data_IF_632661190546
#
_entry.id   IF_632661190546
#
_cell.length_a   1.000
_cell.length_b   1.000
_cell.length_c   1.000
_cell.angle_alpha   90.00
_cell.angle_beta   90.00
_cell.angle_gamma   90.00
#
_symmetry.space_group_name_H-M   'P 1'
#
loop_
_entity.id
_entity.type
_entity.pdbx_description
1 polymer ?
#
# COMPACT_ATOMS: atom_id res chain seq x y z
N UNK A 1 5.30 -5.91 27.93
CA UNK A 1 5.38 -4.94 26.69
C UNK A 1 5.10 -5.02 25.03
N UNK A 2 6.01 -6.51 24.93
CA UNK A 2 6.00 -6.46 23.20
C UNK A 2 4.53 -7.15 22.61
N UNK A 3 3.74 -7.82 23.78
CA UNK A 3 2.35 -8.26 23.17
C UNK A 3 1.78 -6.86 23.21
N UNK A 4 1.70 -5.74 23.52
CA UNK A 4 0.74 -4.85 23.13
C UNK A 4 1.22 -4.11 22.11
N UNK A 5 2.15 -3.80 21.53
CA UNK A 5 2.77 -3.55 20.49
C UNK A 5 2.12 -4.33 19.35
N UNK A 6 2.19 -5.25 19.26
CA UNK A 6 1.75 -6.02 18.48
C UNK A 6 0.31 -6.67 18.18
N UNK A 7 -0.41 -6.18 19.04
CA UNK A 7 -1.92 -6.40 19.55
C UNK A 7 -2.32 -4.79 18.59
N UNK A 8 -1.26 -4.13 18.85
CA UNK A 8 -1.76 -2.84 18.58
C UNK A 8 -1.23 -2.58 16.93
N UNK A 9 -0.63 -3.51 15.66
CA UNK A 9 -0.44 -3.53 14.82
C UNK A 9 1.02 -2.35 14.68
N UNK A 10 1.54 -2.22 15.52
CA UNK A 10 3.09 -1.33 15.80
C UNK A 10 4.25 -2.23 14.57
N UNK A 11 4.24 -3.46 15.22
CA UNK A 11 4.78 -4.35 14.35
C UNK A 11 4.38 -5.79 13.39
N UNK A 12 4.70 -5.51 12.60
CA UNK A 12 4.07 -7.01 11.69
C UNK A 12 4.74 -8.10 11.88
N UNK A 13 3.25 -8.58 12.25
CA UNK A 13 3.15 -10.25 12.45
C UNK A 13 3.10 -11.10 11.52
N UNK A 14 2.91 -12.19 11.40
CA UNK A 14 2.27 -12.94 10.47
C UNK A 14 0.84 -13.25 10.74
N UNK A 15 -0.03 -13.26 9.81
CA UNK A 15 -1.84 -13.26 9.79
C UNK A 15 -1.81 -14.06 10.38
N UNK A 16 -2.78 -14.47 11.37
CA UNK A 16 -3.28 -15.20 12.53
C UNK A 16 -4.00 -16.44 11.97
N UNK A 17 -4.46 -16.14 10.73
CA UNK A 17 -5.24 -16.89 9.18
C UNK A 17 -4.70 -16.76 8.00
N UNK A 18 -3.81 -17.37 7.85
CA UNK A 18 -3.32 -17.57 6.62
C UNK A 18 -3.82 -17.79 5.52
N UNK A 19 -5.10 -18.02 5.43
CA UNK A 19 -5.78 -18.30 4.19
C UNK A 19 -6.79 -17.47 4.02
N UNK A 20 -6.24 -16.19 3.52
CA UNK A 20 -7.04 -15.31 2.79
C UNK A 20 -7.08 -15.67 1.49
N UNK A 21 -7.89 -16.31 0.60
CA UNK A 21 -7.86 -16.15 -0.72
C UNK A 21 -8.34 -14.74 -1.21
N UNK A 22 -7.14 -14.01 -1.75
CA UNK A 22 -6.93 -13.24 -2.91
C UNK A 22 -7.52 -13.25 -4.56
N UNK A 23 -8.48 -12.94 -4.66
CA UNK A 23 -8.98 -12.78 -6.28
C UNK A 23 -7.90 -12.59 -6.93
N UNK A 24 -7.39 -13.63 -8.07
CA UNK A 24 -6.59 -13.13 -9.27
C UNK A 24 -6.73 -11.94 -10.09
N UNK A 25 -8.29 -12.22 -10.39
CA UNK A 25 -8.63 -11.12 -11.26
C UNK A 25 -8.30 -9.74 -10.47
N UNK A 26 -8.85 -9.47 -9.39
CA UNK A 26 -8.32 -8.39 -8.19
C UNK A 26 -7.03 -8.19 -8.39
N UNK A 27 -6.03 -8.84 -8.24
CA UNK A 27 -4.56 -8.97 -8.61
C UNK A 27 -4.48 -7.89 -9.34
N UNK A 28 -4.88 -8.79 -10.69
CA UNK A 28 -4.41 -8.44 -12.61
C UNK A 28 -5.09 -6.58 -12.25
N UNK A 29 -6.02 -6.29 -12.22
CA UNK A 29 -6.90 -5.25 -12.21
C UNK A 29 -6.25 -3.77 -11.74
N UNK A 30 -5.91 -4.10 -9.79
CA UNK A 30 -4.89 -3.44 -9.70
C UNK A 30 -3.00 -3.41 -10.59
N UNK A 31 -2.69 -4.32 -10.68
CA UNK A 31 -1.44 -4.12 -11.40
C UNK A 31 -1.91 -3.15 -13.12
N UNK A 32 -2.82 -3.50 -13.32
CA UNK A 32 -3.30 -2.44 -14.81
C UNK A 32 -3.61 -1.15 -14.25
N UNK A 33 -4.49 -0.43 -13.20
CA UNK A 33 -4.21 0.45 -12.37
C UNK A 33 -2.82 0.84 -11.63
N UNK A 34 -2.04 0.35 -11.47
CA UNK A 34 -0.36 1.10 -11.06
C UNK A 34 -0.23 1.09 -12.28
N UNK A 35 -0.25 0.66 -13.31
CA UNK A 35 0.76 0.38 -14.78
C UNK A 35 0.12 1.59 -15.10
N UNK A 36 -1.14 1.93 -15.51
CA UNK A 36 -1.86 3.33 -15.70
C UNK A 36 -1.50 4.21 -15.16
N UNK A 37 -1.29 4.49 -14.27
CA UNK A 37 -1.24 5.31 -13.10
C UNK A 37 0.04 5.75 -12.87
N UNK A 38 1.31 5.58 -13.55
CA UNK A 38 2.74 6.00 -13.55
C UNK A 38 2.76 7.47 -13.67
N UNK A 39 2.19 7.74 -14.64
CA UNK A 39 1.84 9.45 -14.79
C UNK A 39 1.26 10.26 -14.06
N UNK A 40 0.46 9.76 -13.84
CA UNK A 40 -0.15 10.43 -13.05
C UNK A 40 0.18 10.63 -11.48
N UNK A 41 0.63 8.93 -10.90
CA UNK A 41 1.59 9.79 -9.88
C UNK A 41 2.61 10.74 -9.58
N UNK A 42 3.80 10.26 -10.93
CA UNK A 42 4.74 11.16 -11.33
C UNK A 42 4.24 12.87 -11.23
N UNK A 43 2.93 12.80 -11.87
CA UNK A 43 2.27 14.20 -12.05
C UNK A 43 2.28 15.15 -10.34
N UNK A 44 1.57 14.31 -9.94
CA UNK A 44 1.07 14.25 -8.66
C UNK A 44 2.11 14.35 -7.73
N UNK A 45 2.94 13.59 -7.96
CA UNK A 45 4.73 14.01 -6.58
C UNK A 45 5.40 14.85 -6.90
N UNK A 46 5.62 15.19 -8.57
CA UNK A 46 5.95 16.85 -8.59
C UNK A 46 5.20 18.02 -8.18
N UNK A 47 4.02 17.54 -8.03
CA UNK A 47 3.26 18.92 -7.39
C UNK A 47 3.31 18.65 -5.83
N UNK A 48 3.66 17.69 -5.47
CA UNK A 48 3.39 18.09 -4.04
C UNK A 48 4.95 18.27 -3.56
N UNK A 49 6.04 18.07 -4.32
CA UNK A 49 7.24 18.64 -3.74
C UNK A 49 7.38 20.20 -4.28
N UNK A 50 6.40 20.69 -5.12
CA UNK A 50 6.43 21.97 -5.80
C UNK A 50 5.74 22.86 -4.79
N UNK A 51 4.58 22.32 -3.87
CA UNK A 51 3.89 22.80 -3.17
C UNK A 51 4.32 22.95 -1.37
N UNK A 52 5.56 21.83 -1.09
CA UNK A 52 5.78 21.59 -0.12
C UNK A 52 7.56 21.90 0.36
N UNK A 53 8.11 21.42 -0.86
CA UNK A 53 9.87 22.32 -0.72
C UNK A 53 9.65 23.65 -1.42
N UNK A 54 8.44 24.61 -1.34
CA UNK A 54 8.94 25.82 -1.00
C UNK A 54 8.94 26.50 0.42
#
# INVERSE_FOLDING_TARGET
LPQVLLRSGLFPTAPSQPHIAISIELLGFYRALFECSCDSINALASALNTHYER
#
